data_IF_988708553573
#
_entry.id   IF_988708553573
#
_cell.length_a   1.000
_cell.length_b   1.000
_cell.length_c   1.000
_cell.angle_alpha   90.00
_cell.angle_beta   90.00
_cell.angle_gamma   90.00
#
_symmetry.space_group_name_H-M   'P 1'
#
loop_
_entity.id
_entity.type
_entity.pdbx_description
1 polymer ?
#
# COMPACT_ATOMS: atom_id res chain seq x y z
N UNK A 1 9.04 -9.02 6.35
CA UNK A 1 7.91 -7.96 6.17
C UNK A 1 6.63 -8.31 6.20
N UNK A 2 5.36 -7.72 6.62
CA UNK A 2 3.68 -7.80 6.62
C UNK A 2 3.45 -6.63 6.04
N UNK A 3 2.44 -6.58 4.88
CA UNK A 3 1.70 -5.36 4.61
C UNK A 3 0.12 -5.90 4.17
N UNK A 4 -0.62 -5.60 3.85
CA UNK A 4 -2.12 -5.50 3.79
C UNK A 4 -2.15 -4.85 2.40
N UNK A 5 -2.90 -5.75 1.33
CA UNK A 5 -2.77 -5.00 -0.32
C UNK A 5 -4.19 -5.08 -0.28
N UNK A 6 -4.81 -3.38 -0.52
CA UNK A 6 -6.17 -3.39 -0.98
C UNK A 6 -6.12 -3.25 -2.42
N UNK A 7 -7.51 -4.50 -2.86
CA UNK A 7 -7.21 -4.14 -4.73
C UNK A 7 -8.40 -3.17 -5.17
N UNK A 8 -8.53 -2.34 -6.00
CA UNK A 8 -9.33 -1.80 -6.55
C UNK A 8 -9.94 -2.59 -7.92
N UNK A 9 -11.49 -2.95 -7.16
CA UNK A 9 -11.96 -3.52 -8.51
C UNK A 9 -13.13 -2.16 -9.06
N UNK A 10 -12.19 -1.42 -10.38
CA UNK A 10 -12.73 -0.51 -11.33
C UNK A 10 -14.01 -1.78 -12.27
N UNK A 11 -15.50 -1.56 -11.19
CA UNK A 11 -16.63 -1.90 -12.54
C UNK A 11 -16.61 -1.00 -12.69
N UNK A 12 -16.81 0.24 -14.07
CA UNK A 12 -17.74 1.61 -14.51
C UNK A 12 -18.80 1.22 -14.23
N UNK A 13 -19.29 1.76 -13.05
CA UNK A 13 -20.63 2.39 -13.66
C UNK A 13 -20.54 4.11 -12.93
N UNK A 14 -20.60 5.26 -13.73
CA UNK A 14 -20.63 6.29 -13.55
C UNK A 14 -22.14 6.43 -12.74
N UNK A 15 -22.16 6.74 -11.45
CA UNK A 15 -23.14 7.33 -10.65
C UNK A 15 -22.33 8.52 -9.93
N UNK A 16 -21.97 9.95 -10.23
CA UNK A 16 -21.93 10.85 -9.27
C UNK A 16 -22.71 11.10 -7.77
N UNK A 17 -22.15 10.23 -6.92
CA UNK A 17 -22.29 10.00 -5.56
C UNK A 17 -21.22 10.51 -5.04
N UNK A 18 -21.27 12.19 -4.73
CA UNK A 18 -20.17 12.90 -3.86
C UNK A 18 -19.78 11.70 -2.48
N UNK A 19 -19.25 11.11 -2.12
CA UNK A 19 -19.21 10.33 -0.99
C UNK A 19 -18.82 11.20 0.04
N UNK A 20 -20.33 11.50 0.74
CA UNK A 20 -20.33 12.00 2.18
C UNK A 20 -19.55 11.14 2.72
N UNK A 21 -17.95 11.40 2.99
CA UNK A 21 -17.40 10.94 4.06
C UNK A 21 -17.54 11.50 5.57
N UNK A 22 -18.62 11.50 6.03
CA UNK A 22 -18.51 11.79 7.62
C UNK A 22 -17.53 11.20 8.78
N UNK A 23 -16.56 12.54 8.45
CA UNK A 23 -16.15 12.93 9.84
C UNK A 23 -15.40 11.57 11.11
N UNK A 24 -15.05 10.35 10.15
CA UNK A 24 -14.01 9.64 11.15
C UNK A 24 -12.01 9.75 10.62
N UNK A 25 -12.05 10.64 10.57
CA UNK A 25 -10.47 11.18 11.22
C UNK A 25 -9.91 8.69 11.32
N UNK A 26 -9.57 8.96 9.93
CA UNK A 26 -8.62 7.51 10.53
C UNK A 26 -7.08 8.01 10.61
N UNK A 27 -7.10 7.63 12.41
CA UNK A 27 -5.96 7.84 12.58
C UNK A 27 -5.25 6.69 13.06
N UNK A 28 -3.97 6.06 11.89
CA UNK A 28 -3.46 4.96 11.99
C UNK A 28 -3.28 5.02 13.52
N UNK A 29 -3.31 3.89 14.35
CA UNK A 29 -3.05 4.06 15.71
C UNK A 29 -1.39 3.40 15.72
N UNK A 30 -0.44 4.08 16.58
CA UNK A 30 0.92 3.77 16.35
C UNK A 30 1.12 2.65 16.96
N UNK A 31 0.17 1.35 17.72
CA UNK A 31 0.47 0.10 17.74
C UNK A 31 -0.32 -0.16 16.80
N UNK A 32 0.00 -1.18 15.81
CA UNK A 32 -0.62 -1.43 14.68
C UNK A 32 -1.35 -2.83 14.67
N UNK A 33 -1.44 -3.32 15.94
CA UNK A 33 -2.50 -4.16 16.92
C UNK A 33 -3.98 -4.05 17.11
N UNK A 34 -3.84 -2.63 17.15
CA UNK A 34 -5.36 -1.83 16.86
C UNK A 34 -5.84 -1.70 16.12
N UNK A 35 -5.12 -1.68 14.88
CA UNK A 35 -5.82 -1.90 13.53
C UNK A 35 -6.76 -3.26 13.59
N UNK A 36 -6.12 -4.36 13.69
CA UNK A 36 -6.60 -5.45 13.80
C UNK A 36 -8.18 -5.79 13.98
N UNK A 37 -8.54 -5.45 15.61
CA UNK A 37 -9.81 -5.61 15.35
C UNK A 37 -10.49 -4.47 15.18
N UNK A 38 -10.20 -3.48 14.31
CA UNK A 38 -10.99 -2.33 13.66
C UNK A 38 -11.36 -2.86 12.03
N UNK A 39 -10.36 -3.27 11.54
CA UNK A 39 -10.36 -4.34 10.65
C UNK A 39 -11.65 -5.36 10.31
N UNK A 40 -11.51 -5.98 11.74
CA UNK A 40 -12.11 -7.04 11.85
C UNK A 40 -13.59 -6.40 12.06
N UNK A 41 -13.72 -5.50 12.50
CA UNK A 41 -15.22 -4.53 12.79
C UNK A 41 -15.63 -4.51 11.44
N UNK A 42 -14.72 -4.09 11.03
CA UNK A 42 -15.11 -3.44 8.91
C UNK A 42 -15.57 -4.74 8.11
N UNK A 43 -14.98 -5.77 8.49
CA UNK A 43 -15.12 -6.96 8.23
C UNK A 43 -16.70 -7.49 8.29
N UNK A 44 -16.94 -7.27 9.84
CA UNK A 44 -18.82 -7.58 9.71
C UNK A 44 -19.45 -6.65 9.33
N UNK A 45 -19.07 -5.97 8.71
CA UNK A 45 -19.95 -4.40 8.55
C UNK A 45 -20.09 -4.33 7.19
N UNK A 46 -18.98 -5.07 6.72
CA UNK A 46 -19.16 -5.20 4.79
C UNK A 46 -18.31 -6.66 4.63
N UNK A 47 -19.02 -7.76 4.27
CA UNK A 47 -18.57 -8.80 3.58
C UNK A 47 -17.92 -9.00 2.54
N UNK A 48 -17.64 -7.80 1.77
CA UNK A 48 -16.87 -8.19 0.58
C UNK A 48 -15.05 -6.80 0.88
N UNK A 49 -15.37 -6.40 2.22
CA UNK A 49 -13.71 -5.97 2.86
C UNK A 49 -13.24 -7.01 2.25
N UNK A 50 -13.17 -8.35 3.20
CA UNK A 50 -11.91 -9.18 2.89
C UNK A 50 -11.60 -9.90 1.62
N UNK A 51 -12.48 -9.96 0.62
CA UNK A 51 -11.89 -9.81 -0.51
C UNK A 51 -10.83 -8.82 -0.93
N UNK A 52 -11.02 -7.46 -0.74
CA UNK A 52 -10.77 -6.49 -1.14
C UNK A 52 -9.05 -6.28 -0.32
N UNK A 53 -9.04 -7.18 0.96
CA UNK A 53 -7.68 -7.25 1.82
C UNK A 53 -7.50 -7.93 1.67
N UNK A 54 -6.00 -8.24 1.59
CA UNK A 54 -5.61 -9.51 1.56
C UNK A 54 -3.99 -9.41 2.48
N UNK A 55 -3.80 -9.54 3.95
CA UNK A 55 -2.19 -9.69 4.38
C UNK A 55 -1.42 -10.54 3.49
N UNK A 56 -0.59 -10.00 3.46
CA UNK A 56 1.04 -10.74 2.72
C UNK A 56 2.25 -10.68 3.01
N UNK A 57 3.09 -11.51 3.20
CA UNK A 57 4.34 -11.63 4.24
C UNK A 57 5.34 -11.68 2.98
N UNK A 58 5.98 -11.01 3.20
CA UNK A 58 7.33 -10.81 2.32
C UNK A 58 8.71 -11.04 2.92
N UNK A 59 9.46 -11.03 2.28
CA UNK A 59 11.46 -11.77 2.96
C UNK A 59 12.18 -10.18 2.43
N UNK A 60 13.25 -10.29 3.05
CA UNK A 60 13.47 -9.01 2.87
C UNK A 60 14.70 -9.27 1.58
N UNK A 61 14.58 -7.96 0.58
CA UNK A 61 15.05 -8.29 -0.61
C UNK A 61 13.93 -8.64 -1.11
N UNK A 62 12.66 -8.74 -0.91
CA UNK A 62 12.00 -9.17 -2.36
C UNK A 62 11.09 -7.75 -2.98
N UNK A 63 10.61 -7.59 -4.12
CA UNK A 63 9.70 -6.67 -4.19
C UNK A 63 8.42 -6.85 -4.12
N UNK A 64 8.02 -5.54 -3.28
CA UNK A 64 6.52 -5.75 -2.48
C UNK A 64 5.50 -5.43 -3.46
N UNK A 65 5.63 -4.13 -4.00
CA UNK A 65 4.75 -3.86 -5.07
C UNK A 65 5.83 -2.53 -5.97
N UNK A 66 5.26 -3.09 -7.21
CA UNK A 66 5.87 -2.21 -8.61
C UNK A 66 5.62 -1.04 -8.54
N UNK A 67 5.70 0.17 -9.70
CA UNK A 67 4.66 1.21 -9.97
C UNK A 67 3.45 0.89 -10.84
N UNK A 68 3.39 -0.36 -11.29
CA UNK A 68 2.30 -0.75 -11.90
C UNK A 68 1.41 -1.58 -10.97
N UNK A 69 1.39 -2.11 -10.01
CA UNK A 69 0.80 -2.40 -8.79
C UNK A 69 0.21 -1.40 -8.00
N UNK A 70 1.01 -0.37 -7.52
CA UNK A 70 0.62 0.77 -6.79
C UNK A 70 0.01 1.94 -7.81
N UNK A 71 -0.63 1.51 -8.88
CA UNK A 71 -1.30 2.06 -9.89
C UNK A 71 -3.04 1.34 -9.54
N UNK A 72 -3.13 0.28 -8.96
CA UNK A 72 -4.13 -0.47 -9.03
C UNK A 72 -4.65 -1.02 -7.50
N UNK A 73 -3.65 -0.71 -6.47
CA UNK A 73 -4.18 -1.22 -5.39
C UNK A 73 -2.85 -0.25 -4.39
N UNK A 74 -3.74 -0.66 -3.33
CA UNK A 74 -3.35 0.38 -1.80
C UNK A 74 -2.04 -0.73 -1.07
N UNK A 75 -1.38 -0.47 -0.82
CA UNK A 75 -0.94 -1.13 0.70
C UNK A 75 -0.59 -0.02 1.68
N UNK A 76 -0.94 -0.69 2.71
CA UNK A 76 -0.45 -0.53 4.24
C UNK A 76 0.63 -1.42 4.81
N UNK A 77 1.56 -0.70 5.35
CA UNK A 77 2.91 -1.89 5.87
C UNK A 77 2.35 -1.96 7.46
N UNK A 78 1.82 -3.26 7.71
CA UNK A 78 1.72 -3.72 9.14
C UNK A 78 2.88 -4.22 9.77
N UNK A 79 4.13 -4.18 9.23
CA UNK A 79 5.08 -5.21 10.32
C UNK A 79 6.43 -4.79 9.35
N UNK A 80 7.31 -4.52 9.96
CA UNK A 80 8.54 -4.58 9.24
C UNK A 80 9.12 -3.13 8.68
N UNK A 81 10.31 -3.40 7.72
CA UNK A 81 10.32 -1.50 6.96
C UNK A 81 10.06 -2.25 5.33
N UNK A 82 10.26 -0.91 4.78
CA UNK A 82 10.15 -1.04 3.36
C UNK A 82 10.80 0.10 2.68
N UNK A 83 11.40 -0.29 1.76
CA UNK A 83 12.37 0.96 0.64
C UNK A 83 11.52 1.35 -0.67
N UNK A 84 11.39 2.68 -0.80
CA UNK A 84 11.23 3.33 -1.51
C UNK A 84 12.37 3.14 -2.77
N UNK A 85 12.50 2.45 -3.65
CA UNK A 85 13.45 2.39 -4.39
C UNK A 85 13.80 2.73 -5.89
N UNK A 86 14.37 3.40 -6.47
CA UNK A 86 14.44 4.11 -7.65
C UNK A 86 15.80 3.46 -8.46
N UNK A 87 15.70 2.60 -9.88
CA UNK A 87 16.81 1.99 -10.54
C UNK A 87 16.45 2.80 -11.68
N UNK A 88 18.09 2.99 -12.23
CA UNK A 88 18.56 3.76 -13.74
C UNK A 88 18.16 2.56 -14.06
N UNK A 89 18.01 2.20 -15.28
CA UNK A 89 17.60 0.91 -16.20
C UNK A 89 18.74 0.97 -16.97
N UNK A 90 19.22 2.37 -17.14
CA UNK A 90 20.44 2.35 -18.29
C UNK A 90 22.33 1.92 -17.70
N UNK A 91 22.31 2.77 -16.20
CA UNK A 91 23.51 1.95 -15.71
C UNK A 91 23.48 1.46 -14.41
N UNK A 92 22.16 0.72 -14.39
CA UNK A 92 22.00 -0.84 -13.62
C UNK A 92 22.01 -0.09 -12.20
N UNK A 93 22.21 1.24 -11.51
CA UNK A 93 22.45 1.58 -10.61
C UNK A 93 20.93 1.76 -9.51
N UNK A 94 20.84 1.50 -8.41
CA UNK A 94 19.86 1.76 -7.35
C UNK A 94 20.05 2.54 -6.41
N UNK A 95 19.00 3.64 -5.87
CA UNK A 95 19.02 4.54 -4.88
C UNK A 95 17.49 4.34 -4.17
N UNK A 96 18.20 4.15 -2.73
CA UNK A 96 17.18 3.90 -1.85
C UNK A 96 16.34 5.50 -1.64
N UNK A 97 15.27 6.17 -1.81
CA UNK A 97 14.67 7.21 -1.67
C UNK A 97 13.95 7.81 -0.93
N UNK A 98 13.39 6.27 0.12
CA UNK A 98 13.45 6.46 1.34
C UNK A 98 13.14 4.80 2.11
N UNK A 99 12.94 5.29 3.40
CA UNK A 99 12.70 3.92 4.58
C UNK A 99 11.61 4.21 5.09
N UNK A 100 10.58 3.30 4.76
CA UNK A 100 9.16 3.47 5.25
C UNK A 100 8.65 2.51 6.49
N UNK A 101 8.31 3.21 7.81
CA UNK A 101 7.97 2.49 8.70
C UNK A 101 6.18 1.98 8.45
N UNK A 102 6.26 0.63 9.60
CA UNK A 102 4.92 0.59 9.77
C UNK A 102 4.22 1.56 10.34
N UNK A 103 2.25 1.42 9.42
CA UNK A 103 1.33 2.29 9.67
C UNK A 103 1.86 3.37 8.36
N UNK A 104 2.72 3.45 7.61
CA UNK A 104 2.81 3.60 5.87
C UNK A 104 1.80 3.10 5.12
N UNK A 105 1.31 3.87 4.04
CA UNK A 105 0.33 3.95 3.44
C UNK A 105 0.84 3.96 1.89
N UNK A 106 1.16 3.33 1.11
CA UNK A 106 1.87 2.65 -0.41
C UNK A 106 0.46 2.85 -1.43
N UNK A 107 0.57 4.35 -2.24
CA UNK A 107 -0.07 4.14 -3.86
C UNK A 107 0.49 5.39 -4.56
N UNK A 108 0.03 5.14 -5.56
CA UNK A 108 0.75 5.60 -6.59
C UNK A 108 1.10 6.88 -6.97
N UNK A 109 -0.01 7.89 -6.22
CA UNK A 109 0.22 9.14 -5.79
C UNK A 109 1.18 9.86 -4.92
N UNK A 110 2.02 8.48 -4.10
CA UNK A 110 3.20 9.71 -3.58
C UNK A 110 4.56 9.16 -4.20
N UNK A 111 4.81 8.44 -5.70
CA UNK A 111 5.54 8.02 -6.31
C UNK A 111 5.69 8.76 -7.31
N UNK A 112 6.87 9.84 -7.70
CA UNK A 112 7.02 10.54 -8.59
C UNK A 112 7.41 10.03 -10.46
N UNK A 113 6.63 10.38 -11.13
CA UNK A 113 6.81 9.60 -12.82
C UNK A 113 8.00 9.73 -12.80
N UNK A 114 9.28 8.90 -13.03
CA UNK A 114 10.30 9.08 -14.08
C UNK A 114 10.44 9.00 -14.96
N UNK A 115 10.85 9.27 -15.80
CA UNK A 115 11.09 8.78 -17.22
C UNK A 115 12.19 8.47 -18.08
N UNK A 116 13.14 7.94 -17.35
CA UNK A 116 14.33 7.33 -17.21
C UNK A 116 14.73 6.30 -16.57
N UNK A 117 13.84 5.58 -15.26
CA UNK A 117 13.93 4.87 -15.07
C UNK A 117 12.91 4.07 -14.03
N UNK A 118 12.87 2.74 -13.24
CA UNK A 118 12.11 2.32 -12.80
C UNK A 118 11.90 2.44 -11.28
N UNK A 119 10.71 2.40 -10.32
CA UNK A 119 10.55 2.61 -9.16
C UNK A 119 9.27 1.22 -8.32
N UNK A 120 10.19 1.09 -7.39
CA UNK A 120 9.60 -0.24 -6.79
C UNK A 120 9.23 0.17 -5.17
N UNK A 121 9.13 -0.94 -4.33
CA UNK A 121 8.66 -0.67 -2.97
C UNK A 121 9.53 -2.18 -3.03
N UNK A 122 10.50 -2.40 -2.17
CA UNK A 122 11.63 -3.29 -1.37
C UNK A 122 11.61 -3.81 -0.21
N UNK A 123 11.33 -4.87 0.40
CA UNK A 123 11.02 -5.78 1.57
C UNK A 123 12.73 -5.06 2.36
N UNK A 124 12.72 -4.80 3.57
CA UNK A 124 14.10 -4.76 4.22
C UNK A 124 14.14 -5.77 4.66
N UNK A 125 13.11 -5.97 5.75
CA UNK A 125 13.16 -7.30 6.89
C UNK A 125 11.83 -8.14 6.68
#
# INVERSE_FOLDING_TARGET
MTAMRMTGNHSSSASTATPHFMGSTFTVPEDYRALAPQLANLQSEDHTFDKLIQPHRYSAGTVVATFADLTHDVFILIKGRVNLVWRNNLLGRQLVMSTLEPGAILSQQQLPRSSSGSQFVEAVE
#
